data_IF_921543086970
#
_entry.id   IF_921543086970
#
_cell.length_a   1.000
_cell.length_b   1.000
_cell.length_c   1.000
_cell.angle_alpha   90.00
_cell.angle_beta   90.00
_cell.angle_gamma   90.00
#
_symmetry.space_group_name_H-M   'P 1'
#
loop_
_entity.id
_entity.type
_entity.pdbx_description
1 polymer ?
#
# COMPACT_ATOMS: atom_id res chain seq x y z
N UNK A 1 26.15 -0.93 17.18
CA UNK A 1 24.55 -0.98 15.94
C UNK A 1 23.40 -1.96 16.19
N UNK A 2 22.34 -1.64 16.35
CA UNK A 2 21.67 -3.26 16.58
C UNK A 2 20.77 -3.42 14.65
N UNK A 3 20.38 -4.31 14.45
CA UNK A 3 20.23 -4.67 13.52
C UNK A 3 18.36 -5.47 13.82
N UNK A 4 17.53 -4.54 13.29
CA UNK A 4 16.04 -5.46 12.72
C UNK A 4 16.04 -6.87 13.03
N UNK A 5 15.45 -7.41 13.91
CA UNK A 5 14.99 -9.01 13.85
C UNK A 5 14.33 -9.99 12.75
N UNK A 6 15.29 -10.26 11.99
CA UNK A 6 14.68 -11.19 11.22
C UNK A 6 13.39 -11.88 11.17
N UNK A 7 13.07 -12.56 12.01
CA UNK A 7 11.58 -12.98 12.77
C UNK A 7 10.56 -12.36 12.59
N UNK A 8 10.83 -10.69 13.26
CA UNK A 8 10.04 -9.42 12.90
C UNK A 8 9.68 -9.40 11.51
N UNK A 9 10.83 -9.54 10.67
CA UNK A 9 10.22 -9.42 9.36
C UNK A 9 9.75 -9.94 8.59
N UNK A 10 10.14 -11.78 8.63
CA UNK A 10 9.25 -12.68 8.53
C UNK A 10 7.31 -12.75 8.81
N UNK A 11 7.66 -11.98 9.85
CA UNK A 11 6.26 -11.55 10.53
C UNK A 11 5.19 -10.66 9.97
N UNK A 12 6.44 -9.51 9.41
CA UNK A 12 5.50 -8.24 8.65
C UNK A 12 5.42 -8.64 7.27
N UNK A 13 5.99 -9.41 6.42
CA UNK A 13 5.82 -9.93 5.21
C UNK A 13 4.79 -11.57 5.22
N UNK A 14 4.38 -12.02 6.22
CA UNK A 14 3.33 -12.93 6.44
C UNK A 14 1.92 -11.87 6.51
N UNK A 15 2.07 -10.76 7.39
CA UNK A 15 1.07 -9.72 7.70
C UNK A 15 0.39 -8.94 6.01
N UNK A 16 1.50 -8.79 5.59
CA UNK A 16 1.51 -7.89 4.09
C UNK A 16 0.73 -9.11 3.45
N UNK A 17 1.28 -10.25 3.35
CA UNK A 17 0.28 -11.10 2.76
C UNK A 17 -1.47 -11.03 2.29
N UNK A 18 -1.32 -11.29 3.95
CA UNK A 18 -3.04 -11.45 4.49
C UNK A 18 -3.27 -10.28 4.58
N UNK A 19 -2.77 -8.95 4.34
CA UNK A 19 -3.65 -8.04 4.26
C UNK A 19 -3.80 -7.65 2.62
N UNK A 20 -2.64 -7.85 2.03
CA UNK A 20 -3.25 -7.87 0.57
C UNK A 20 -4.44 -8.76 0.32
N UNK A 21 -4.03 -9.85 0.46
CA UNK A 21 -5.23 -10.81 0.14
C UNK A 21 -6.56 -10.64 0.44
N UNK A 22 -6.75 -10.29 1.83
CA UNK A 22 -7.86 -9.63 2.34
C UNK A 22 -8.71 -8.30 1.77
N UNK A 23 -7.50 -7.29 1.13
CA UNK A 23 -7.88 -6.13 0.09
C UNK A 23 -8.55 -6.43 -0.88
N UNK A 24 -7.61 -7.64 -2.13
CA UNK A 24 -8.23 -8.37 -3.02
C UNK A 24 -9.63 -8.68 -2.96
N UNK A 25 -9.84 -9.24 -1.26
CA UNK A 25 -11.21 -10.09 -1.59
C UNK A 25 -12.85 -8.59 -1.48
N UNK A 26 -11.85 -7.94 -1.15
CA UNK A 26 -13.25 -6.44 -0.56
C UNK A 26 -13.27 -5.73 -1.86
N UNK A 27 -11.66 -5.74 -2.47
CA UNK A 27 -11.95 -5.44 -3.74
C UNK A 27 -12.51 -6.11 -5.32
N UNK A 28 -12.63 -7.01 -5.40
CA UNK A 28 -13.45 -8.25 -5.98
C UNK A 28 -14.63 -8.56 -5.62
N UNK A 29 -15.06 -7.93 -4.24
CA UNK A 29 -16.38 -8.43 -3.68
C UNK A 29 -17.60 -6.97 -4.02
N UNK A 30 -16.44 -5.89 -4.17
CA UNK A 30 -17.19 -4.31 -4.32
C UNK A 30 -17.62 -4.20 -6.05
N UNK A 31 -17.07 -5.08 -6.74
CA UNK A 31 -17.16 -4.96 -7.81
C UNK A 31 -17.88 -6.10 -8.51
N UNK A 32 -18.20 -7.32 -8.10
CA UNK A 32 -18.89 -8.39 -8.21
C UNK A 32 -20.30 -8.54 -8.98
N UNK A 33 -21.49 -7.59 -8.32
CA UNK A 33 -22.39 -7.29 -8.62
C UNK A 33 -22.17 -6.06 -9.19
N UNK A 34 -23.33 -5.79 -10.19
CA UNK A 34 -23.69 -4.27 -10.90
C UNK A 34 -23.79 -3.10 -9.98
N UNK A 35 -22.91 -2.06 -9.63
CA UNK A 35 -22.62 -1.32 -8.15
C UNK A 35 -24.09 -0.64 -8.76
N UNK A 36 -25.74 -0.75 -8.23
CA UNK A 36 -26.68 0.33 -7.57
C UNK A 36 -26.34 0.74 -6.26
N UNK A 37 -25.91 -0.31 -5.42
CA UNK A 37 -25.95 0.52 -4.17
C UNK A 37 -24.63 -0.53 -2.94
N UNK A 38 -23.45 -0.20 -2.83
CA UNK A 38 -22.39 -0.48 -1.80
C UNK A 38 -22.81 0.39 -0.78
N UNK A 39 -22.33 -1.03 0.47
CA UNK A 39 -22.51 0.01 2.10
C UNK A 39 -21.98 0.66 2.29
N UNK A 40 -21.67 1.63 2.67
CA UNK A 40 -20.78 2.80 2.92
C UNK A 40 -19.47 1.80 3.90
N UNK A 41 -19.95 0.99 4.64
CA UNK A 41 -18.60 0.79 5.83
C UNK A 41 -17.83 -0.09 4.30
N UNK A 42 -18.32 -0.46 3.33
CA UNK A 42 -17.66 -1.39 2.28
C UNK A 42 -17.27 -0.37 1.42
N UNK A 43 -17.34 0.52 0.99
CA UNK A 43 -16.89 1.74 0.19
C UNK A 43 -15.80 2.72 0.91
N UNK A 44 -15.66 2.31 2.86
CA UNK A 44 -14.61 3.31 3.48
C UNK A 44 -13.65 1.98 3.55
N UNK A 45 -13.70 0.48 3.47
CA UNK A 45 -12.70 -0.42 3.31
C UNK A 45 -12.71 -0.14 2.37
N UNK A 46 -12.66 -0.37 0.77
CA UNK A 46 -12.33 -0.33 -0.39
C UNK A 46 -11.23 1.42 -0.17
N UNK A 47 -11.74 2.27 0.00
CA UNK A 47 -10.65 3.52 0.04
C UNK A 47 -9.84 3.34 1.11
N UNK A 48 -9.93 3.07 2.25
CA UNK A 48 -8.95 3.06 3.25
C UNK A 48 -7.42 1.30 3.48
N UNK A 49 -8.42 0.44 3.39
CA UNK A 49 -7.43 -0.44 3.68
C UNK A 49 -6.35 -1.08 2.86
N UNK A 50 -5.82 -0.52 1.88
CA UNK A 50 -4.54 -0.33 1.18
C UNK A 50 -3.97 0.74 1.74
N UNK A 51 -4.31 1.08 2.91
CA UNK A 51 -2.99 1.67 3.68
C UNK A 51 -2.20 0.65 4.11
N UNK A 52 -3.00 -0.20 4.80
CA UNK A 52 -2.09 -1.40 5.41
C UNK A 52 -1.10 -2.34 4.75
N UNK A 53 -1.70 -2.66 3.83
CA UNK A 53 -0.95 -3.46 3.03
C UNK A 53 0.49 -2.84 2.33
N UNK A 54 0.27 -1.54 1.76
CA UNK A 54 1.21 -0.50 1.84
C UNK A 54 2.08 -0.20 2.61
N UNK A 55 1.75 0.05 3.58
CA UNK A 55 2.82 0.25 4.72
C UNK A 55 2.98 -0.56 5.28
N UNK A 56 2.44 -1.76 5.11
CA UNK A 56 3.81 -3.02 5.60
C UNK A 56 4.73 -3.45 4.36
N UNK A 57 4.74 -3.31 3.13
CA UNK A 57 5.44 -3.61 1.90
C UNK A 57 6.75 -2.33 1.98
N UNK A 58 6.13 -0.72 2.51
CA UNK A 58 7.24 0.10 2.63
C UNK A 58 7.95 -0.36 3.64
N UNK A 59 7.76 -0.58 5.14
CA UNK A 59 8.56 -0.97 5.94
C UNK A 59 9.41 -2.00 6.24
N UNK A 60 8.60 -3.15 5.13
CA UNK A 60 9.73 -4.53 4.69
C UNK A 60 10.69 -3.90 4.23
N UNK A 61 10.47 -3.37 2.89
CA UNK A 61 11.35 -2.78 1.72
C UNK A 61 12.38 -1.96 2.27
N UNK A 62 11.99 -1.08 3.14
CA UNK A 62 12.89 -0.07 3.73
C UNK A 62 14.02 -0.93 5.35
N UNK A 63 13.65 -1.93 5.10
CA UNK A 63 14.20 -2.55 6.24
C UNK A 63 14.90 -3.88 5.51
N UNK A 64 14.90 -4.39 4.78
CA UNK A 64 15.61 -5.38 3.87
C UNK A 64 16.09 -5.09 2.51
N UNK A 65 15.93 -4.05 2.01
CA UNK A 65 16.66 -4.02 0.26
C UNK A 65 17.07 -2.19 0.40
N UNK A 66 17.61 -1.57 -0.91
CA UNK A 66 18.06 -0.61 -1.27
C UNK A 66 16.85 0.50 -1.20
N UNK A 67 17.32 1.39 -0.93
CA UNK A 67 16.58 2.84 -0.68
C UNK A 67 15.86 3.14 -2.04
N UNK A 68 16.34 2.78 -3.08
CA UNK A 68 16.14 2.82 -4.57
C UNK A 68 14.87 1.87 -4.84
N UNK A 69 15.06 0.55 -4.31
CA UNK A 69 13.95 -0.26 -4.21
C UNK A 69 12.77 -0.03 -3.44
N UNK A 70 12.85 0.56 -2.36
CA UNK A 70 11.84 1.39 -1.07
C UNK A 70 10.89 1.94 -1.95
N UNK A 71 11.66 3.17 -2.64
CA UNK A 71 10.55 4.07 -3.30
C UNK A 71 10.43 3.49 -5.16
N UNK A 72 10.66 2.83 -5.48
CA UNK A 72 10.45 2.64 -6.82
C UNK A 72 9.34 1.02 -7.12
N UNK A 73 9.59 0.30 -5.88
CA UNK A 73 8.46 -0.80 -5.80
C UNK A 73 6.98 0.04 -5.78
N UNK A 74 6.35 0.20 -4.38
CA UNK A 74 5.81 1.10 -3.91
C UNK A 74 5.03 2.01 -5.38
N UNK A 75 6.36 2.83 -5.38
CA UNK A 75 5.71 3.51 -6.91
C UNK A 75 5.18 2.74 -7.95
N UNK A 76 5.97 2.37 -8.47
CA UNK A 76 5.85 1.13 -9.78
C UNK A 76 3.96 0.45 -9.39
N UNK A 77 4.25 -0.26 -8.48
CA UNK A 77 2.64 -0.83 -8.28
C UNK A 77 1.61 0.31 -8.59
N UNK A 78 1.55 1.77 -7.71
CA UNK A 78 0.57 2.69 -8.29
C UNK A 78 0.36 3.64 -9.36
N UNK A 79 1.91 3.36 -9.80
CA UNK A 79 1.66 3.84 -11.70
C UNK A 79 0.73 2.79 -12.25
N UNK A 80 1.23 1.40 -12.19
CA UNK A 80 0.63 0.49 -12.99
C UNK A 80 -0.45 0.26 -12.72
N UNK A 81 -1.10 0.25 -11.56
CA UNK A 81 -2.57 0.13 -11.32
C UNK A 81 -3.30 1.87 -12.08
N UNK A 82 -2.56 2.45 -11.74
CA UNK A 82 -2.99 3.78 -12.04
C UNK A 82 -2.98 4.24 -13.47
N UNK A 83 -2.23 3.61 -14.32
CA UNK A 83 -2.17 3.78 -15.91
C UNK A 83 -3.23 2.30 -16.50
N UNK A 84 -3.27 1.46 -15.97
CA UNK A 84 -4.60 0.70 -16.28
C UNK A 84 -6.07 1.47 -15.74
N UNK A 85 -6.31 1.84 -14.81
CA UNK A 85 -7.16 2.38 -14.87
C UNK A 85 -7.35 3.93 -15.72
N UNK A 86 -6.92 4.57 -16.15
CA UNK A 86 -6.45 5.63 -16.68
C UNK A 86 -7.08 5.16 -18.34
N UNK A 87 -6.11 4.54 -18.62
CA UNK A 87 -7.17 3.46 -20.05
C UNK A 87 -8.38 3.45 -20.08
N UNK A 88 -8.56 2.79 -19.08
CA UNK A 88 -10.36 2.33 -19.32
C UNK A 88 -11.55 3.30 -18.57
N UNK A 89 -11.11 4.49 -18.18
CA UNK A 89 -11.61 5.88 -18.32
C UNK A 89 -11.23 6.49 -19.59
N UNK A 90 -10.24 6.34 -20.54
CA UNK A 90 -10.24 7.53 -21.68
C UNK A 90 -9.52 8.59 -20.86
N UNK A 91 -8.75 8.46 -19.96
CA UNK A 91 -7.63 9.73 -19.31
C UNK A 91 -8.73 10.87 -19.29
N UNK A 92 -9.91 10.42 -18.60
CA UNK A 92 -10.59 11.66 -18.34
C UNK A 92 -10.72 12.28 -16.77
N UNK A 93 -10.67 13.82 -16.89
CA UNK A 93 -10.84 14.32 -15.74
C UNK A 93 -10.74 13.74 -14.20
N UNK A 94 -12.35 13.32 -14.32
CA UNK A 94 -13.03 12.34 -13.57
C UNK A 94 -11.83 10.90 -12.90
N UNK A 95 -11.95 10.72 -14.24
CA UNK A 95 -10.78 9.14 -13.75
C UNK A 95 -9.25 9.81 -13.58
N UNK A 96 -9.03 10.89 -13.38
CA UNK A 96 -7.42 11.11 -12.96
C UNK A 96 -7.72 11.68 -11.06
N UNK A 97 -8.90 12.70 -10.98
CA UNK A 97 -9.54 13.04 -9.72
C UNK A 97 -9.48 12.11 -8.74
N UNK A 98 -10.53 10.85 -9.46
CA UNK A 98 -10.33 9.71 -8.72
C UNK A 98 -9.17 8.63 -8.03
N UNK A 99 -8.56 8.82 -9.14
CA UNK A 99 -7.32 8.22 -9.27
C UNK A 99 -6.43 8.62 -7.84
N UNK A 100 -6.59 10.24 -8.11
CA UNK A 100 -5.43 10.82 -7.00
C UNK A 100 -6.31 10.65 -5.80
N UNK A 101 -7.63 10.38 -5.73
CA UNK A 101 -8.30 10.24 -4.41
C UNK A 101 -7.96 8.98 -3.71
N UNK A 102 -7.97 7.92 -4.81
CA UNK A 102 -7.59 6.70 -4.03
C UNK A 102 -5.95 6.40 -3.66
N UNK A 103 -5.40 7.15 -4.70
CA UNK A 103 -4.13 7.07 -4.20
C UNK A 103 -3.68 7.93 -2.73
N UNK A 104 -4.31 8.39 -2.05
CA UNK A 104 -4.41 8.95 -0.66
C UNK A 104 -3.56 8.15 0.72
N UNK A 105 -4.66 7.26 0.41
CA UNK A 105 -4.68 6.11 1.71
C UNK A 105 -2.99 5.33 1.50
N UNK A 106 -3.10 4.80 0.25
CA UNK A 106 -1.46 3.89 0.31
C UNK A 106 -0.21 4.96 0.24
N UNK A 107 0.00 5.99 -0.57
CA UNK A 107 0.60 6.93 0.20
C UNK A 107 0.79 7.41 1.35
N UNK A 108 -0.32 7.35 1.91
CA UNK A 108 -0.12 7.47 3.83
C UNK A 108 0.29 6.43 4.49
N UNK A 109 -0.20 5.55 4.00
CA UNK A 109 0.84 4.10 4.47
C UNK A 109 2.06 3.92 3.98
N UNK A 110 2.87 4.35 3.19
CA UNK A 110 4.28 4.32 2.45
C UNK A 110 4.96 5.73 3.83
N UNK A 111 4.44 6.72 3.78
CA UNK A 111 4.73 7.58 4.10
C UNK A 111 4.77 7.32 5.86
N UNK A 112 3.89 6.79 6.69
CA UNK A 112 3.99 6.24 7.90
C UNK A 112 5.13 5.43 8.02
N UNK A 113 5.32 4.41 6.81
CA UNK A 113 6.44 3.54 7.11
C UNK A 113 7.93 4.05 7.48
N UNK A 114 8.27 5.10 6.43
CA UNK A 114 9.50 6.04 6.33
C UNK A 114 9.51 6.57 7.77
N UNK A 115 8.62 7.14 8.35
CA UNK A 115 8.61 7.77 9.36
C UNK A 115 9.12 6.66 10.91
N UNK A 116 8.27 5.77 10.78
CA UNK A 116 8.57 4.20 11.63
C UNK A 116 10.23 3.68 11.24
N UNK A 117 10.58 3.85 10.23
CA UNK A 117 12.12 3.71 9.92
C UNK A 117 12.95 3.98 10.01
N UNK A 118 12.85 5.75 10.27
CA UNK A 118 13.53 6.85 10.73
C UNK A 118 13.76 6.63 11.89
N UNK A 119 12.89 6.48 12.49
CA UNK A 119 12.83 6.84 14.71
C UNK A 119 13.40 5.30 14.37
N UNK A 120 13.09 4.23 14.11
CA UNK A 120 14.27 3.07 14.12
C UNK A 120 15.56 3.33 14.13
N UNK A 121 16.16 4.27 13.03
CA UNK A 121 17.03 4.61 12.59
C UNK A 121 18.02 5.57 13.65
N UNK A 122 17.25 6.49 14.33
CA UNK A 122 17.58 7.58 15.23
C UNK A 122 18.27 6.60 15.87
N UNK A 123 17.16 5.63 16.48
CA UNK A 123 17.66 4.63 17.97
C UNK A 123 18.85 3.57 17.69
N UNK A 124 19.28 3.99 16.78
CA UNK A 124 20.49 2.77 16.45
C UNK A 124 20.36 2.03 15.23
N UNK A 125 19.16 1.76 14.81
CA UNK A 125 18.70 0.40 13.83
C UNK A 125 19.44 0.18 12.69
N UNK A 126 19.59 -0.48 12.16
CA UNK A 126 19.92 -0.49 10.97
C UNK A 126 18.93 -1.87 10.06
N UNK A 127 19.36 -1.59 8.62
CA UNK A 127 19.08 -2.63 7.88
C UNK A 127 19.61 -3.98 7.75
N UNK A 128 18.68 -4.96 8.02
CA UNK A 128 19.14 -6.53 8.56
C UNK A 128 20.10 -6.69 6.53
#
# INVERSE_FOLDING_TARGET
MKTWNPNTNRILFRLLWVTAAVYAVVFVSAFWDLPIDIPVWHQALLIYFHFIPMFLLQLVLCRTRSTSACILLPLGILVGVGLVWLCLTQWTLLGLVLFGYWCIAPVMGCALAWVVYFAGYLLGYRRV
#
